data_IF_206263666696
#
_entry.id   IF_206263666696
#
_cell.length_a   1.000
_cell.length_b   1.000
_cell.length_c   1.000
_cell.angle_alpha   90.00
_cell.angle_beta   90.00
_cell.angle_gamma   90.00
#
_symmetry.space_group_name_H-M   'P 1'
#
loop_
_entity.id
_entity.type
_entity.pdbx_description
1 polymer ?
#
# COMPACT_ATOMS: atom_id res chain seq x y z
N UNK A 1 -47.89 52.64 -3.40
CA UNK A 1 -47.99 52.37 -4.56
C UNK A 1 -46.54 52.00 -4.35
N UNK A 2 -45.94 50.55 -5.17
CA UNK A 2 -44.39 50.21 -5.47
C UNK A 2 -43.23 50.33 -3.90
N UNK A 3 -42.88 49.02 -3.57
CA UNK A 3 -41.39 48.20 -4.02
C UNK A 3 -40.60 49.33 -4.02
N UNK A 4 -39.59 48.31 -2.74
CA UNK A 4 -38.73 47.20 -3.63
C UNK A 4 -38.51 46.24 -2.28
N UNK A 5 -38.00 45.41 -2.11
CA UNK A 5 -37.32 44.57 -1.15
C UNK A 5 -36.36 44.28 -1.78
N UNK A 6 -35.01 44.20 -1.66
CA UNK A 6 -33.86 44.02 -2.51
C UNK A 6 -32.93 43.33 -1.86
N UNK A 7 -33.90 41.42 -2.19
CA UNK A 7 -32.80 40.74 -1.36
C UNK A 7 -31.64 40.16 -2.26
N UNK A 8 -30.37 40.39 -1.29
CA UNK A 8 -28.95 40.06 -1.92
C UNK A 8 -29.14 38.74 -1.72
N UNK A 9 -29.13 38.19 -3.03
CA UNK A 9 -28.31 36.64 -3.29
C UNK A 9 -27.43 36.60 -2.71
N UNK A 10 -26.09 36.14 -2.01
CA UNK A 10 -25.52 35.58 -1.39
C UNK A 10 -25.24 33.92 -2.33
N UNK A 11 -24.74 34.26 -3.70
CA UNK A 11 -24.46 33.31 -4.17
C UNK A 11 -23.04 32.47 -3.62
N UNK A 12 -23.74 31.29 -3.11
CA UNK A 12 -23.04 30.41 -2.59
C UNK A 12 -22.28 29.62 -3.47
N UNK A 13 -21.04 30.01 -3.81
CA UNK A 13 -19.71 29.33 -4.17
C UNK A 13 -19.38 28.03 -3.50
N UNK A 14 -20.26 26.97 -3.86
CA UNK A 14 -20.04 25.47 -3.75
C UNK A 14 -18.53 25.21 -4.92
N UNK A 15 -17.23 25.34 -4.32
CA UNK A 15 -16.28 25.14 -5.06
C UNK A 15 -16.49 22.86 -4.75
N UNK A 16 -17.06 22.60 -5.63
CA UNK A 16 -16.65 21.14 -6.01
C UNK A 16 -15.91 20.90 -6.48
N UNK A 17 -14.46 20.61 -5.24
CA UNK A 17 -13.17 20.41 -5.59
C UNK A 17 -13.63 18.61 -6.18
N UNK A 18 -13.23 18.79 -7.73
CA UNK A 18 -13.22 17.48 -8.89
C UNK A 18 -12.08 17.16 -7.93
N UNK A 19 -12.12 16.31 -7.06
CA UNK A 19 -11.27 15.31 -6.73
C UNK A 19 -11.08 14.16 -7.52
N UNK A 20 -9.53 14.32 -8.60
CA UNK A 20 -8.88 13.93 -9.26
C UNK A 20 -9.55 12.36 -8.99
N UNK A 21 -9.73 11.55 -9.23
CA UNK A 21 -10.49 9.90 -8.56
C UNK A 21 -8.61 8.81 -8.30
N UNK A 22 -8.10 9.40 -7.74
CA UNK A 22 -6.65 8.38 -7.64
C UNK A 22 -7.20 7.39 -6.75
N UNK A 23 -6.97 5.81 -8.00
CA UNK A 23 -7.37 5.19 -7.05
C UNK A 23 -6.44 4.60 -5.91
N UNK A 24 -7.05 4.12 -4.40
CA UNK A 24 -6.44 3.85 -3.68
C UNK A 24 -5.50 2.75 -3.54
N UNK A 25 -4.30 2.68 -2.99
CA UNK A 25 -3.23 1.80 -2.88
C UNK A 25 -3.09 0.51 -3.25
N UNK A 26 -4.28 0.14 -2.32
CA UNK A 26 -4.82 -1.66 -1.89
C UNK A 26 -5.37 -1.94 -3.11
N UNK A 27 -6.36 -1.01 -3.88
CA UNK A 27 -6.84 -1.27 -5.36
C UNK A 27 -5.89 -1.51 -6.44
N UNK A 28 -5.11 -0.86 -6.30
CA UNK A 28 -4.11 -0.97 -7.42
C UNK A 28 -3.47 -1.97 -7.25
N UNK A 29 -2.57 -2.64 -6.12
CA UNK A 29 -1.40 -3.82 -5.93
C UNK A 29 -2.78 -4.89 -5.59
N UNK A 30 -4.13 -4.89 -5.62
CA UNK A 30 -5.09 -5.72 -5.62
C UNK A 30 -4.95 -6.39 -6.90
N UNK A 31 -4.90 -5.40 -8.06
CA UNK A 31 -5.44 -5.39 -9.26
C UNK A 31 -4.22 -5.62 -10.33
N UNK A 32 -2.67 -5.78 -9.49
CA UNK A 32 -1.61 -5.65 -10.37
C UNK A 32 -0.60 -6.51 -9.65
N UNK A 33 -0.42 -6.96 -8.82
CA UNK A 33 -0.11 -8.45 -7.63
C UNK A 33 -0.51 -9.28 -6.81
N UNK A 34 -2.00 -8.83 -6.96
CA UNK A 34 -3.04 -9.60 -5.99
C UNK A 34 -2.69 -9.96 -4.78
N UNK A 35 -2.51 -8.52 -3.97
CA UNK A 35 -2.65 -8.79 -2.78
C UNK A 35 -3.78 -8.33 -2.05
N UNK A 36 -4.74 -9.23 -1.55
CA UNK A 36 -5.72 -9.03 -1.08
C UNK A 36 -5.52 -9.36 1.31
N UNK A 37 -6.58 -8.15 1.70
CA UNK A 37 -5.97 -9.25 3.18
C UNK A 37 -7.81 -9.20 3.44
N UNK A 38 -8.18 -9.69 4.49
CA UNK A 38 -9.30 -10.26 4.59
C UNK A 38 -10.50 -9.21 5.33
N UNK A 39 -10.07 -8.20 5.93
CA UNK A 39 -10.53 -6.84 5.96
C UNK A 39 -9.94 -5.75 5.68
N UNK A 40 -10.20 -4.26 5.87
CA UNK A 40 -9.83 -3.11 5.13
C UNK A 40 -8.24 -2.95 5.87
N UNK A 41 -7.24 -3.01 5.67
CA UNK A 41 -5.95 -2.90 6.76
C UNK A 41 -5.96 -0.98 6.87
N UNK A 42 -5.38 -0.56 8.11
CA UNK A 42 -4.58 0.86 8.13
C UNK A 42 -3.59 0.95 7.46
N UNK A 43 -3.94 1.78 6.17
CA UNK A 43 -2.55 2.22 5.97
C UNK A 43 -1.52 3.39 6.20
N UNK A 44 -0.24 2.84 6.80
CA UNK A 44 0.41 3.51 7.87
C UNK A 44 1.12 4.33 6.70
N UNK A 45 1.63 3.90 5.35
CA UNK A 45 2.29 4.59 4.26
C UNK A 45 2.15 4.30 3.09
N UNK A 46 2.19 5.04 2.01
CA UNK A 46 2.26 4.30 0.57
C UNK A 46 3.12 4.96 -0.38
N UNK A 47 3.75 4.59 -1.49
CA UNK A 47 4.64 5.37 -2.29
C UNK A 47 4.59 4.71 -3.42
N UNK A 48 4.31 5.39 -4.89
CA UNK A 48 4.45 5.06 -5.89
C UNK A 48 5.92 5.44 -6.68
N UNK A 49 6.00 4.74 -7.23
CA UNK A 49 7.36 5.11 -8.24
C UNK A 49 6.97 4.69 -9.63
N UNK A 50 7.96 5.79 -10.74
CA UNK A 50 7.68 5.37 -12.32
C UNK A 50 8.57 4.58 -12.54
N UNK A 51 9.10 3.63 -12.98
CA UNK A 51 10.85 3.13 -13.05
C UNK A 51 10.45 3.13 -14.90
N UNK A 52 12.60 3.56 -14.91
CA UNK A 52 12.46 3.13 -16.12
C UNK A 52 12.01 1.78 -17.16
N UNK A 53 10.76 2.50 -18.31
CA UNK A 53 9.84 1.40 -19.11
C UNK A 53 8.86 1.91 -18.73
N UNK A 54 8.13 0.54 -18.74
CA UNK A 54 6.50 0.48 -18.56
C UNK A 54 5.92 0.02 -17.34
N UNK A 55 7.01 0.35 -16.27
CA UNK A 55 6.55 -0.31 -15.19
C UNK A 55 6.47 0.48 -13.75
N UNK A 56 5.93 0.59 -13.14
CA UNK A 56 5.83 1.02 -11.58
C UNK A 56 6.67 0.14 -10.68
N UNK A 57 6.85 0.99 -9.29
CA UNK A 57 7.10 0.10 -8.04
C UNK A 57 5.56 1.29 -6.94
N UNK A 58 4.81 -0.01 -6.87
CA UNK A 58 3.42 0.45 -5.78
C UNK A 58 4.12 -0.45 -4.14
N UNK A 59 4.55 0.94 -3.54
CA UNK A 59 4.96 0.31 -2.05
C UNK A 59 4.11 0.49 -1.28
N UNK A 60 3.52 0.01 -0.10
CA UNK A 60 2.87 0.01 0.86
C UNK A 60 2.87 -0.67 2.11
N UNK A 61 2.96 0.25 3.15
CA UNK A 61 2.96 -0.42 4.94
C UNK A 61 1.80 -0.05 5.60
N UNK A 62 1.20 -1.57 5.84
CA UNK A 62 -0.15 -1.75 6.61
C UNK A 62 -0.48 -2.29 7.58
N UNK A 63 -0.91 -1.89 8.34
CA UNK A 63 -1.06 -2.24 10.10
C UNK A 63 -2.55 -3.44 10.08
N UNK A 64 -2.28 -4.43 10.11
CA UNK A 64 -3.37 -5.57 10.17
C UNK A 64 -3.92 -6.43 11.70
N UNK A 65 -4.98 -6.62 12.12
CA UNK A 65 -5.08 -7.45 12.84
C UNK A 65 -4.64 -8.52 13.20
N UNK A 66 -4.06 -9.33 14.32
CA UNK A 66 -2.84 -10.76 14.19
C UNK A 66 -4.10 -11.91 14.02
N UNK A 67 -4.09 -11.95 12.36
CA UNK A 67 -4.99 -13.03 11.55
C UNK A 67 -4.03 -14.09 11.60
N UNK A 68 -4.52 -14.98 11.47
CA UNK A 68 -3.20 -15.86 10.47
C UNK A 68 -2.66 -15.63 9.49
N UNK A 69 -1.59 -15.30 9.23
CA UNK A 69 -0.73 -15.04 8.32
C UNK A 69 -1.15 -15.96 7.08
N UNK A 70 -1.52 -17.14 7.09
CA UNK A 70 -2.03 -18.15 6.14
C UNK A 70 -3.28 -17.57 5.44
N UNK A 71 -4.06 -16.65 5.90
CA UNK A 71 -5.24 -16.19 5.57
C UNK A 71 -4.81 -15.17 4.63
N UNK A 72 -4.13 -14.45 4.70
CA UNK A 72 -3.18 -13.27 4.19
C UNK A 72 -2.48 -13.79 2.83
N UNK A 73 -2.12 -14.72 2.69
CA UNK A 73 -1.17 -16.08 2.31
C UNK A 73 -2.08 -16.58 1.13
N UNK A 74 -2.97 -16.91 1.29
CA UNK A 74 -4.46 -17.62 0.96
C UNK A 74 -5.04 -16.70 -0.59
N UNK A 75 -5.39 -15.70 0.04
CA UNK A 75 -6.16 -14.62 -0.41
C UNK A 75 -5.13 -13.68 -1.54
N UNK A 76 -4.09 -13.44 -1.03
CA UNK A 76 -3.31 -12.95 -2.11
C UNK A 76 -2.50 -13.96 -3.49
N UNK A 77 -2.29 -15.43 -2.63
CA UNK A 77 -2.16 -16.54 -4.28
C UNK A 77 -0.65 -16.25 -4.03
N UNK A 78 -0.26 -16.16 -2.33
CA UNK A 78 1.23 -15.89 -2.28
C UNK A 78 1.50 -17.84 -1.63
N UNK A 79 2.52 -17.77 -2.10
CA UNK A 79 3.80 -19.11 -1.36
C UNK A 79 3.71 -18.88 0.29
N UNK A 80 4.46 -20.31 1.12
CA UNK A 80 4.96 -20.16 2.35
C UNK A 80 6.02 -19.10 2.44
N UNK A 81 5.30 -18.27 3.65
CA UNK A 81 6.02 -17.26 4.14
C UNK A 81 7.81 -17.82 4.77
N UNK A 82 8.80 -17.05 4.40
CA UNK A 82 10.34 -17.79 4.88
C UNK A 82 10.67 -16.60 6.10
N UNK A 83 11.32 -17.54 7.22
CA UNK A 83 12.19 -16.29 8.16
C UNK A 83 12.80 -15.49 7.38
N UNK A 84 12.90 -13.97 8.20
CA UNK A 84 13.88 -12.75 7.63
C UNK A 84 13.32 -11.82 6.74
N UNK A 85 14.03 -11.14 6.34
CA UNK A 85 13.66 -9.52 5.48
C UNK A 85 14.81 -9.73 4.21
N UNK A 86 14.16 -9.46 2.52
CA UNK A 86 15.33 -9.33 1.59
C UNK A 86 16.28 -8.28 2.35
N UNK A 87 17.69 -8.78 1.63
CA UNK A 87 19.32 -7.76 1.83
C UNK A 87 18.83 -6.42 1.62
N UNK A 88 18.45 -6.18 0.24
CA UNK A 88 17.98 -5.35 -0.24
C UNK A 88 17.34 -4.00 0.03
N UNK A 89 16.31 -4.07 1.21
CA UNK A 89 15.38 -3.90 1.69
C UNK A 89 16.50 -3.24 3.26
N UNK A 90 17.25 -3.63 3.88
CA UNK A 90 17.73 -3.44 4.97
C UNK A 90 18.98 -2.27 4.78
N UNK A 91 18.27 -1.93 3.37
CA UNK A 91 19.84 -0.93 2.87
C UNK A 91 19.11 0.40 2.34
N UNK A 92 17.83 -0.26 1.92
CA UNK A 92 17.41 0.66 0.78
C UNK A 92 16.62 2.16 1.78
N UNK A 93 16.41 3.38 1.14
CA UNK A 93 15.37 4.25 1.95
C UNK A 93 14.46 4.53 0.82
N UNK A 94 13.67 3.08 0.80
CA UNK A 94 11.78 3.05 -0.14
C UNK A 94 10.95 3.72 1.12
N UNK A 95 11.22 3.62 1.85
CA UNK A 95 10.24 4.56 3.11
C UNK A 95 11.14 5.02 4.16
N UNK A 96 10.15 6.00 5.04
CA UNK A 96 10.49 6.70 6.48
C UNK A 96 11.44 5.57 7.32
N UNK A 97 12.29 6.14 8.14
CA UNK A 97 13.46 4.97 8.13
C UNK A 97 12.89 4.66 9.53
N UNK A 98 12.00 5.43 10.63
CA UNK A 98 11.08 5.15 11.53
C UNK A 98 9.87 3.88 11.12
N UNK A 99 9.52 3.80 10.24
CA UNK A 99 8.77 2.86 9.66
C UNK A 99 9.55 1.37 9.31
N UNK A 100 10.41 1.55 8.63
CA UNK A 100 11.14 0.25 8.20
C UNK A 100 12.15 0.02 9.14
N UNK A 101 12.61 0.40 10.18
CA UNK A 101 13.39 -0.22 11.45
C UNK A 101 13.26 -1.40 11.73
N UNK A 102 12.20 -1.81 11.83
CA UNK A 102 12.32 -3.48 12.11
C UNK A 102 12.77 -4.74 10.85
N UNK A 103 12.59 -3.89 10.12
CA UNK A 103 13.50 -4.37 8.58
C UNK A 103 14.77 -4.76 8.76
N UNK A 104 15.91 -4.04 9.56
CA UNK A 104 16.83 -4.05 9.80
C UNK A 104 17.11 -5.61 10.17
N UNK A 105 16.70 -6.05 10.84
CA UNK A 105 16.85 -7.66 11.26
C UNK A 105 15.72 -8.59 10.72
N UNK A 106 16.38 -10.06 11.03
CA UNK A 106 15.31 -11.21 10.78
C UNK A 106 14.60 -11.43 12.48
N UNK A 107 14.36 -10.73 13.07
CA UNK A 107 14.17 -11.15 14.26
C UNK A 107 12.17 -10.92 14.39
N UNK A 108 11.56 -11.75 14.21
CA UNK A 108 10.08 -11.32 13.94
C UNK A 108 9.42 -10.86 12.68
N UNK A 109 10.23 -10.92 11.88
CA UNK A 109 10.25 -10.71 10.72
C UNK A 109 10.05 -12.48 8.91
N UNK A 110 8.76 -12.29 8.67
CA UNK A 110 8.73 -13.58 7.64
C UNK A 110 8.63 -12.69 6.36
N UNK A 111 9.09 -13.36 5.19
CA UNK A 111 9.02 -12.70 3.76
C UNK A 111 8.25 -13.50 2.64
N UNK A 112 8.19 -13.00 2.01
CA UNK A 112 7.99 -13.73 0.75
C UNK A 112 8.25 -12.78 -0.55
N UNK A 113 8.86 -13.71 -1.55
CA UNK A 113 9.23 -13.08 -2.67
C UNK A 113 9.05 -13.68 -4.14
N UNK A 114 8.51 -12.99 -5.46
CA UNK A 114 8.23 -13.60 -5.94
C UNK A 114 8.71 -13.24 -7.81
N UNK A 115 8.58 -13.44 -9.00
CA UNK A 115 8.29 -12.68 -9.81
C UNK A 115 8.38 -13.46 -10.97
N UNK A 116 7.54 -13.46 -11.63
CA UNK A 116 6.31 -13.38 -12.87
C UNK A 116 7.04 -12.26 -13.97
N UNK A 117 7.46 -13.19 -14.95
CA UNK A 117 8.35 -12.33 -16.02
C UNK A 117 6.66 -11.50 -17.31
N UNK A 118 6.67 -10.58 -17.44
CA UNK A 118 7.49 -10.09 -17.27
C UNK A 118 6.97 -8.39 -16.21
N UNK A 119 5.89 -8.95 -15.71
CA UNK A 119 5.58 -8.47 -14.30
C UNK A 119 4.22 -9.40 -13.73
N UNK A 120 3.99 -9.42 -12.41
CA UNK A 120 4.27 -8.35 -11.01
C UNK A 120 5.44 -9.10 -10.85
N UNK A 121 6.37 -8.46 -9.95
CA UNK A 121 7.41 -9.01 -8.92
C UNK A 121 6.90 -8.51 -7.86
N UNK A 122 6.60 -9.25 -6.77
CA UNK A 122 6.49 -9.38 -5.37
C UNK A 122 7.29 -9.20 -4.55
N UNK A 123 7.35 -8.42 -3.33
CA UNK A 123 8.16 -8.54 -1.85
C UNK A 123 6.98 -8.38 -1.27
N UNK A 124 6.90 -9.06 -0.10
CA UNK A 124 6.15 -8.85 0.78
C UNK A 124 7.01 -9.44 2.51
N UNK A 125 7.06 -8.46 3.11
CA UNK A 125 7.51 -8.64 4.51
C UNK A 125 6.56 -8.63 5.76
N UNK A 126 6.52 -9.60 6.09
CA UNK A 126 5.50 -9.62 7.43
C UNK A 126 6.09 -9.65 8.98
N UNK A 127 6.06 -8.22 9.63
CA UNK A 127 6.68 -8.15 11.02
C UNK A 127 5.24 -8.54 12.46
N UNK A 128 5.61 -9.45 13.23
CA UNK A 128 5.24 -9.84 14.17
C UNK A 128 5.58 -8.36 15.57
N UNK A 129 4.98 -7.49 15.80
CA UNK A 129 5.65 -6.76 16.99
C UNK A 129 5.22 -7.24 18.48
N UNK A 130 4.23 -8.38 18.02
CA UNK A 130 4.02 -8.95 19.47
C UNK A 130 2.68 -7.78 20.46
N UNK A 131 2.54 -7.00 19.84
CA UNK A 131 1.38 -5.85 20.33
C UNK A 131 0.29 -6.09 20.09
N UNK A 132 -0.37 -7.12 19.40
CA UNK A 132 -1.79 -7.47 19.32
C UNK A 132 -1.95 -6.89 17.62
N UNK A 133 -1.19 -6.38 17.19
CA UNK A 133 -0.99 -6.06 15.82
C UNK A 133 0.29 -6.61 14.45
N UNK A 134 -0.08 -6.61 13.45
CA UNK A 134 1.14 -7.46 12.53
C UNK A 134 0.96 -6.16 11.33
N UNK A 135 2.48 -6.07 11.38
CA UNK A 135 2.71 -4.71 9.99
C UNK A 135 3.04 -5.80 9.05
N UNK A 136 2.08 -5.06 7.66
CA UNK A 136 2.98 -5.82 6.76
C UNK A 136 3.73 -4.78 5.26
N UNK A 137 4.73 -5.00 5.26
CA UNK A 137 5.30 -4.16 4.36
C UNK A 137 5.34 -4.81 2.92
N UNK A 138 4.91 -3.92 1.57
CA UNK A 138 4.40 -4.50 0.33
C UNK A 138 5.45 -3.60 -0.42
N UNK A 139 6.05 -4.08 -1.51
CA UNK A 139 6.81 -3.18 -2.52
C UNK A 139 6.21 -4.59 -3.48
N UNK A 140 5.67 -4.09 -4.83
CA UNK A 140 5.33 -4.71 -5.80
C UNK A 140 5.82 -3.99 -7.52
N UNK A 141 6.39 -4.60 -8.07
CA UNK A 141 6.57 -4.05 -9.33
C UNK A 141 5.20 -4.41 -10.32
N UNK A 142 4.48 -3.15 -11.21
CA UNK A 142 3.57 -3.55 -11.86
C UNK A 142 3.47 -3.07 -13.17
N UNK A 143 2.78 -3.25 -14.07
CA UNK A 143 3.05 -3.04 -15.39
C UNK A 143 2.37 -1.46 -15.41
N UNK A 144 2.45 -0.66 -16.02
CA UNK A 144 2.46 0.89 -16.62
C UNK A 144 2.74 1.97 -15.65
N UNK A 145 2.71 3.04 -15.62
CA UNK A 145 2.97 4.60 -15.50
C UNK A 145 2.18 4.82 -13.47
N UNK A 146 3.44 4.87 -12.81
CA UNK A 146 3.22 5.65 -11.80
C UNK A 146 1.74 6.92 -11.88
N UNK A 147 0.94 7.24 -11.66
CA UNK A 147 -0.24 7.86 -11.71
C UNK A 147 -0.67 8.95 -10.94
#
# INVERSE_FOLDING_TARGET
MRSAVVLLLSAASVLAGCGTGEKPVLDELSACANIHFAETPHVVTEHRAADFGAGRTLSVVVDVPPEPTQTFEQLSGLGPFTPGVPDEWRSERWMDESLTAALRTDTGNTRFSDYHPPFPARWVVVHDSGAGQRRIFVKAYCEGDAR
#
